data_IF_620963807970
#
_entry.id   IF_620963807970
#
_cell.length_a   1.000
_cell.length_b   1.000
_cell.length_c   1.000
_cell.angle_alpha   90.00
_cell.angle_beta   90.00
_cell.angle_gamma   90.00
#
_symmetry.space_group_name_H-M   'P 1'
#
loop_
_entity.id
_entity.type
_entity.pdbx_description
1 polymer ?
#
# COMPACT_ATOMS: atom_id res chain seq x y z
N UNK A 1 -29.61 -27.13 -28.75
CA UNK A 1 -28.67 -27.42 -28.11
C UNK A 1 -27.56 -26.47 -29.04
N UNK A 2 -26.17 -26.74 -29.13
CA UNK A 2 -25.40 -26.30 -27.56
C UNK A 2 -24.84 -25.08 -27.20
N UNK A 3 -24.89 -23.65 -26.80
CA UNK A 3 -23.76 -22.74 -26.24
C UNK A 3 -23.43 -23.29 -24.72
N UNK A 4 -22.48 -23.85 -24.65
CA UNK A 4 -20.60 -23.76 -23.32
C UNK A 4 -21.68 -23.14 -22.10
N UNK A 5 -21.78 -23.87 -21.14
CA UNK A 5 -21.44 -23.88 -19.94
C UNK A 5 -19.87 -22.91 -19.50
N UNK A 6 -20.26 -22.08 -19.06
CA UNK A 6 -18.80 -21.24 -18.81
C UNK A 6 -19.07 -21.66 -17.36
N UNK A 7 -17.23 -22.06 -16.39
CA UNK A 7 -17.34 -22.41 -15.56
C UNK A 7 -17.22 -21.10 -14.81
N UNK A 8 -17.99 -21.19 -13.67
CA UNK A 8 -17.85 -19.93 -12.62
C UNK A 8 -16.52 -19.86 -12.24
N UNK A 9 -15.59 -18.98 -12.40
CA UNK A 9 -14.39 -18.65 -12.44
C UNK A 9 -14.25 -18.46 -10.82
N UNK A 10 -14.36 -19.40 -9.40
CA UNK A 10 -14.07 -18.67 -8.07
C UNK A 10 -12.64 -18.16 -8.03
N UNK A 11 -13.03 -16.92 -7.54
CA UNK A 11 -12.06 -16.07 -6.76
C UNK A 11 -12.31 -16.15 -5.82
N UNK A 12 -11.11 -16.84 -5.58
CA UNK A 12 -10.44 -17.31 -4.27
C UNK A 12 -9.84 -15.54 -3.01
N UNK A 13 -11.10 -15.38 -2.98
CA UNK A 13 -11.16 -14.09 -1.80
C UNK A 13 -9.94 -15.06 -0.65
N UNK A 14 -8.81 -14.59 -0.38
CA UNK A 14 -8.36 -15.27 0.62
C UNK A 14 -8.96 -14.84 1.55
N UNK A 15 -9.85 -15.24 2.28
CA UNK A 15 -9.49 -15.47 4.12
C UNK A 15 -8.86 -15.63 4.84
N UNK A 16 -8.37 -14.75 5.35
CA UNK A 16 -6.93 -15.16 6.14
C UNK A 16 -7.22 -16.05 7.67
N UNK A 17 -7.74 -17.15 6.87
CA UNK A 17 -7.79 -18.09 8.15
C UNK A 17 -6.65 -19.02 8.67
N UNK A 18 -6.16 -19.22 10.05
CA UNK A 18 -5.44 -19.72 10.69
C UNK A 18 -4.62 -20.63 9.54
N UNK A 19 -3.17 -21.24 9.84
CA UNK A 19 -2.82 -22.31 8.75
C UNK A 19 -3.70 -23.37 8.96
N UNK A 20 -4.12 -24.14 7.62
CA UNK A 20 -4.99 -25.24 8.13
C UNK A 20 -4.40 -26.55 8.04
N UNK A 21 -2.62 -26.44 7.92
CA UNK A 21 -1.60 -27.39 7.77
C UNK A 21 -0.60 -26.86 8.02
N UNK A 22 0.65 -27.68 8.66
CA UNK A 22 1.78 -27.33 9.16
C UNK A 22 2.79 -27.12 7.82
N UNK A 23 2.48 -27.80 6.98
CA UNK A 23 3.33 -27.44 5.53
C UNK A 23 2.75 -26.36 4.90
N UNK A 24 1.46 -25.82 4.54
CA UNK A 24 1.10 -24.49 4.82
C UNK A 24 1.77 -23.07 5.64
N UNK A 25 1.86 -23.47 6.95
CA UNK A 25 2.49 -22.83 7.70
C UNK A 25 4.09 -22.45 7.34
N UNK A 26 4.76 -23.64 6.78
CA UNK A 26 5.97 -23.72 6.71
C UNK A 26 6.38 -23.02 5.37
N UNK A 27 5.52 -22.99 4.45
CA UNK A 27 5.48 -22.35 3.11
C UNK A 27 5.09 -21.17 3.41
N UNK A 28 4.42 -20.41 4.26
CA UNK A 28 4.64 -19.11 4.50
C UNK A 28 5.53 -18.55 4.85
N UNK A 29 6.24 -19.25 6.16
CA UNK A 29 7.28 -18.99 6.37
C UNK A 29 8.56 -18.35 5.76
N UNK A 30 8.68 -19.32 4.88
CA UNK A 30 10.01 -19.70 4.03
C UNK A 30 9.41 -18.05 2.88
N UNK A 31 8.46 -18.11 2.18
CA UNK A 31 7.94 -16.98 1.50
C UNK A 31 8.12 -15.63 1.75
N UNK A 32 7.32 -15.57 3.45
CA UNK A 32 7.95 -14.07 4.10
C UNK A 32 9.36 -14.12 4.91
N UNK A 33 10.27 -15.07 4.32
CA UNK A 33 11.29 -14.87 4.71
C UNK A 33 12.27 -14.52 3.82
N UNK A 34 11.61 -15.23 2.34
CA UNK A 34 12.99 -14.47 1.61
C UNK A 34 12.24 -12.99 1.06
N UNK A 35 11.49 -12.45 1.36
CA UNK A 35 10.80 -11.17 0.80
C UNK A 35 11.29 -10.38 1.80
N UNK A 36 11.14 -10.48 3.36
CA UNK A 36 12.07 -9.83 4.49
C UNK A 36 13.40 -9.90 4.07
N UNK A 37 14.39 -10.57 3.72
CA UNK A 37 15.72 -10.66 3.24
C UNK A 37 16.51 -9.73 2.35
N UNK A 38 15.13 -9.55 1.55
CA UNK A 38 15.52 -7.88 0.34
C UNK A 38 15.40 -6.41 1.19
N UNK A 39 15.01 -6.49 2.21
CA UNK A 39 14.74 -5.00 2.74
C UNK A 39 16.07 -4.84 3.15
N UNK A 40 16.32 -3.45 3.55
CA UNK A 40 16.93 -2.49 4.13
C UNK A 40 17.04 -3.19 5.98
N UNK A 41 18.06 -2.81 6.42
CA UNK A 41 18.52 -3.91 7.77
C UNK A 41 17.31 -3.24 8.86
N UNK A 42 17.02 -2.09 9.42
CA UNK A 42 15.70 -1.24 9.49
C UNK A 42 14.76 -2.07 9.62
N UNK A 43 14.16 -1.96 8.29
CA UNK A 43 12.69 -2.69 8.01
C UNK A 43 12.75 -4.35 8.09
N UNK A 44 14.20 -4.79 7.87
CA UNK A 44 14.00 -6.32 8.24
C UNK A 44 14.35 -6.80 9.70
N UNK A 45 14.70 -5.73 10.31
CA UNK A 45 14.12 -5.80 11.95
C UNK A 45 13.20 -5.89 11.93
N UNK A 46 11.98 -4.92 12.22
CA UNK A 46 10.77 -5.18 12.02
C UNK A 46 9.83 -5.69 11.51
N UNK A 47 10.53 -6.28 10.06
CA UNK A 47 9.48 -7.32 9.65
C UNK A 47 9.89 -8.31 10.20
N UNK A 48 10.85 -9.50 10.85
CA UNK A 48 11.44 -10.64 11.36
C UNK A 48 10.79 -10.05 13.01
N UNK A 49 10.92 -9.13 13.29
CA UNK A 49 9.91 -8.93 14.95
C UNK A 49 8.52 -9.58 14.59
N UNK A 50 8.33 -9.03 13.51
CA UNK A 50 6.79 -9.50 13.37
C UNK A 50 6.53 -10.57 12.94
N UNK A 51 7.22 -10.89 11.84
CA UNK A 51 7.12 -12.63 11.67
C UNK A 51 7.05 -13.50 13.12
N UNK A 52 8.10 -13.30 13.99
CA UNK A 52 8.35 -14.08 14.96
C UNK A 52 7.36 -13.52 16.21
N UNK A 53 6.97 -12.42 16.48
CA UNK A 53 5.53 -12.47 17.19
C UNK A 53 4.31 -13.22 16.72
N UNK A 54 4.13 -13.34 15.47
CA UNK A 54 3.18 -13.91 14.85
C UNK A 54 2.68 -15.55 14.87
N UNK A 55 4.11 -16.22 15.00
CA UNK A 55 3.70 -17.22 14.93
C UNK A 55 4.38 -17.76 16.62
N UNK A 56 4.72 -17.08 17.62
CA UNK A 56 5.16 -17.23 18.87
C UNK A 56 3.71 -18.19 19.49
N UNK A 57 4.29 -19.34 20.51
CA UNK A 57 3.09 -20.32 20.31
C UNK A 57 2.50 -20.13 21.73
N UNK A 58 2.71 -18.74 22.59
CA UNK A 58 2.03 -17.84 23.57
C UNK A 58 0.92 -16.96 22.76
N UNK A 59 0.75 -17.16 21.36
CA UNK A 59 -0.35 -16.21 21.18
C UNK A 59 -1.32 -17.00 20.20
N UNK A 60 -1.08 -18.09 20.26
CA UNK A 60 -1.90 -19.21 19.51
C UNK A 60 -2.19 -20.29 20.02
N UNK A 61 -3.08 -20.04 21.28
CA UNK A 61 -3.28 -21.13 22.41
C UNK A 61 -4.27 -21.54 21.49
N UNK A 62 -5.03 -21.48 20.29
CA UNK A 62 -5.82 -22.40 20.10
C UNK A 62 -5.41 -23.77 19.25
N UNK A 63 -4.40 -23.05 18.60
CA UNK A 63 -3.47 -24.71 18.03
C UNK A 63 -2.19 -24.55 18.92
N UNK A 64 -1.85 -24.89 19.50
CA UNK A 64 -0.66 -24.71 20.46
C UNK A 64 0.73 -25.80 19.40
N UNK A 65 0.35 -27.27 19.09
CA UNK A 65 1.17 -27.85 18.54
C UNK A 65 1.21 -27.46 17.60
N UNK A 66 0.62 -27.11 16.70
CA UNK A 66 1.31 -26.68 15.21
C UNK A 66 1.64 -25.21 15.32
N UNK A 67 1.86 -24.26 16.45
CA UNK A 67 2.18 -23.19 16.30
C UNK A 67 3.51 -23.51 17.02
N UNK A 68 3.69 -24.42 18.31
CA UNK A 68 5.19 -25.30 18.59
C UNK A 68 6.03 -25.13 17.11
N UNK A 69 5.92 -26.34 16.63
CA UNK A 69 6.38 -26.42 15.33
C UNK A 69 6.42 -25.49 14.24
N UNK A 70 5.84 -24.93 13.95
CA UNK A 70 5.90 -23.73 12.98
C UNK A 70 6.94 -22.78 13.46
N UNK A 71 7.08 -22.72 14.49
CA UNK A 71 7.89 -21.36 15.50
C UNK A 71 9.22 -22.20 15.74
N UNK A 72 9.31 -23.04 15.57
CA UNK A 72 10.54 -23.98 15.68
C UNK A 72 11.46 -23.75 14.67
N UNK A 73 10.55 -23.75 13.37
CA UNK A 73 10.92 -24.13 12.06
C UNK A 73 11.22 -22.40 11.36
N UNK A 74 10.35 -21.39 12.43
CA UNK A 74 10.55 -20.16 11.85
C UNK A 74 12.26 -20.00 12.67
N UNK A 75 12.67 -20.13 13.95
CA UNK A 75 13.42 -20.25 14.25
C UNK A 75 15.08 -20.51 13.98
N UNK A 76 14.65 -21.69 12.92
CA UNK A 76 15.87 -22.28 12.68
C UNK A 76 16.47 -21.77 11.19
N UNK A 77 15.10 -21.36 10.58
CA UNK A 77 14.99 -21.11 9.06
C UNK A 77 15.94 -19.52 9.43
N UNK A 78 15.70 -18.62 10.39
CA UNK A 78 16.15 -17.56 10.83
C UNK A 78 17.40 -17.28 11.03
N UNK A 79 17.82 -18.48 11.76
CA UNK A 79 18.96 -18.96 11.89
C UNK A 79 20.14 -19.36 10.73
N UNK A 80 19.70 -20.20 9.94
CA UNK A 80 19.92 -20.45 8.73
C UNK A 80 20.19 -19.21 7.51
N UNK A 81 19.58 -18.45 8.03
CA UNK A 81 19.90 -16.94 6.98
C UNK A 81 20.66 -16.45 7.59
N UNK A 82 20.63 -16.25 8.69
CA UNK A 82 21.77 -15.06 9.49
C UNK A 82 23.04 -15.83 9.12
N UNK A 83 23.06 -17.07 9.26
CA UNK A 83 24.35 -17.88 9.07
C UNK A 83 25.04 -18.05 7.66
N UNK A 84 24.43 -17.95 6.58
CA UNK A 84 24.24 -17.94 5.60
C UNK A 84 24.61 -19.38 5.00
N UNK A 85 24.03 -19.86 3.50
CA UNK A 85 24.46 -20.83 2.44
C UNK A 85 25.32 -21.58 2.53
N UNK A 86 26.20 -22.01 4.16
CA UNK A 86 27.43 -23.08 3.84
C UNK A 86 27.36 -23.94 2.99
N UNK A 87 28.33 -23.83 1.53
CA UNK A 87 28.72 -24.32 0.52
C UNK A 87 29.68 -23.46 -0.21
N UNK A 88 30.80 -22.97 -0.20
CA UNK A 88 31.43 -23.23 -0.82
C UNK A 88 32.97 -22.60 0.22
N UNK A 89 34.06 -23.74 -0.52
CA UNK A 89 35.47 -24.49 0.27
C UNK A 89 36.10 -23.23 -0.62
N UNK A 90 36.59 -21.74 -0.39
CA UNK A 90 37.50 -21.15 -0.96
C UNK A 90 37.78 -20.15 0.33
N UNK A 91 39.08 -20.47 0.89
CA UNK A 91 40.34 -19.19 0.87
C UNK A 91 39.97 -17.53 0.86
N UNK A 92 39.78 -16.67 1.73
CA UNK A 92 40.37 -15.46 1.77
C UNK A 92 39.40 -13.96 1.16
N UNK A 93 39.25 -13.79 2.05
CA UNK A 93 39.27 -11.95 2.15
C UNK A 93 38.32 -11.49 3.22
N UNK A 94 38.91 -10.80 4.26
CA UNK A 94 38.71 -9.87 5.75
C UNK A 94 37.77 -8.89 5.18
N UNK A 95 36.18 -8.68 5.25
CA UNK A 95 35.28 -8.01 5.09
C UNK A 95 34.27 -9.01 5.95
N UNK A 96 34.28 -8.49 7.20
CA UNK A 96 32.63 -9.33 8.02
C UNK A 96 31.70 -7.87 7.97
N UNK A 97 30.92 -8.50 6.89
CA UNK A 97 29.32 -7.83 6.67
C UNK A 97 29.09 -8.13 7.92
N UNK A 98 29.15 -7.90 9.45
CA UNK A 98 27.92 -8.41 10.54
C UNK A 98 26.81 -8.63 10.46
N UNK A 99 26.38 -9.75 10.02
CA UNK A 99 24.56 -10.54 9.50
C UNK A 99 24.11 -9.68 11.16
N UNK A 100 23.03 -9.83 10.85
CA UNK A 100 22.16 -9.71 12.12
C UNK A 100 21.75 -10.56 12.63
N UNK A 101 22.48 -10.89 13.93
CA UNK A 101 22.30 -11.38 15.08
C UNK A 101 20.98 -11.50 15.72
N UNK A 102 19.44 -12.07 15.14
CA UNK A 102 18.80 -11.90 15.93
C UNK A 102 17.94 -12.75 17.08
N UNK A 103 19.18 -13.28 17.50
CA UNK A 103 18.99 -14.19 18.57
C UNK A 103 19.09 -13.54 19.91
N UNK A 104 19.76 -12.58 19.95
CA UNK A 104 19.91 -11.05 21.03
C UNK A 104 18.84 -10.83 21.39
N UNK A 105 17.37 -10.95 20.68
CA UNK A 105 16.59 -10.24 20.56
C UNK A 105 15.09 -11.46 20.93
N UNK A 106 15.00 -12.41 21.13
CA UNK A 106 14.10 -13.60 21.41
C UNK A 106 13.61 -13.49 22.55
N UNK A 107 15.15 -13.26 23.70
CA UNK A 107 13.96 -12.81 25.44
C UNK A 107 13.13 -11.76 25.44
N UNK A 108 13.80 -11.00 24.55
CA UNK A 108 12.89 -9.22 24.51
C UNK A 108 11.60 -9.72 23.84
N UNK A 109 11.34 -10.49 22.84
CA UNK A 109 10.13 -10.52 21.93
C UNK A 109 9.08 -11.65 22.76
N UNK A 110 10.16 -12.57 23.45
CA UNK A 110 9.44 -13.76 24.41
C UNK A 110 8.74 -12.73 25.23
N UNK A 111 9.41 -11.94 25.90
CA UNK A 111 8.65 -10.93 26.91
C UNK A 111 7.27 -10.91 26.32
N UNK A 112 7.24 -9.83 25.20
CA UNK A 112 6.26 -8.75 24.23
C UNK A 112 5.70 -9.92 24.43
N UNK A 113 5.67 -11.50 23.83
CA UNK A 113 4.37 -12.34 22.86
C UNK A 113 4.35 -12.43 24.47
N UNK A 114 4.51 -13.22 26.17
CA UNK A 114 3.78 -12.80 27.11
C UNK A 114 3.11 -11.63 27.54
N UNK A 115 3.39 -11.12 27.37
CA UNK A 115 2.90 -9.16 27.83
C UNK A 115 1.83 -9.41 27.05
N UNK A 116 1.80 -9.58 25.68
CA UNK A 116 0.06 -9.79 24.60
C UNK A 116 -1.01 -10.32 24.93
N UNK A 117 -0.22 -11.23 25.25
CA UNK A 117 -0.96 -12.50 26.07
C UNK A 117 -1.51 -12.03 27.07
N UNK A 118 -1.48 -11.85 28.40
CA UNK A 118 -1.28 -11.21 29.48
C UNK A 118 -2.19 -10.18 29.37
N UNK A 119 -2.42 -9.13 28.46
CA UNK A 119 -2.99 -8.62 27.64
C UNK A 119 -4.92 -8.91 26.98
N UNK A 120 -4.40 -9.75 26.36
CA UNK A 120 -5.74 -10.80 25.82
C UNK A 120 -6.76 -11.56 26.68
N UNK A 121 -5.68 -11.87 27.86
CA UNK A 121 -6.65 -12.92 28.96
C UNK A 121 -6.87 -12.02 30.04
N UNK A 122 -7.21 -10.55 30.34
CA UNK A 122 -7.53 -9.04 30.86
C UNK A 122 -8.61 -8.66 29.62
N UNK A 123 -8.63 -8.96 28.57
CA UNK A 123 -9.13 -8.05 27.45
C UNK A 123 -10.33 -8.96 27.44
N UNK A 124 -10.00 -10.26 27.08
CA UNK A 124 -11.19 -11.76 27.04
C UNK A 124 -11.93 -11.59 28.07
N UNK A 125 -11.46 -11.48 29.01
CA UNK A 125 -12.14 -11.63 30.46
C UNK A 125 -13.34 -10.88 30.43
N UNK A 126 -13.56 -9.67 29.78
CA UNK A 126 -14.40 -8.72 29.40
C UNK A 126 -15.44 -8.96 28.32
N UNK A 127 -14.94 -9.29 27.15
CA UNK A 127 -15.73 -9.57 25.96
C UNK A 127 -15.16 -11.31 25.55
N UNK A 128 -16.31 -12.07 25.00
CA UNK A 128 -16.06 -13.60 24.73
C UNK A 128 -16.23 -13.26 23.09
N UNK A 129 -15.57 -12.32 22.72
CA UNK A 129 -16.28 -12.32 21.11
C UNK A 129 -14.53 -11.82 20.41
N UNK A 130 -13.65 -11.71 21.09
CA UNK A 130 -12.21 -11.04 20.54
C UNK A 130 -11.69 -12.37 19.72
N UNK A 131 -11.37 -12.18 18.62
CA UNK A 131 -10.34 -12.92 17.82
C UNK A 131 -9.73 -12.19 17.33
N UNK A 132 -7.99 -12.60 17.37
CA UNK A 132 -6.81 -11.59 17.45
C UNK A 132 -7.23 -11.73 16.06
N UNK A 133 -6.70 -13.10 15.04
CA UNK A 133 -7.17 -13.26 13.62
C UNK A 133 -8.18 -12.66 12.88
N UNK A 134 -9.39 -12.21 13.57
CA UNK A 134 -10.01 -11.24 12.60
C UNK A 134 -9.87 -9.89 12.87
N UNK A 135 -9.31 -9.50 14.21
CA UNK A 135 -8.56 -7.78 14.37
C UNK A 135 -7.78 -7.56 13.38
N UNK A 136 -6.91 -8.40 12.74
CA UNK A 136 -6.06 -8.23 11.34
C UNK A 136 -6.57 -8.01 10.64
N UNK A 137 -8.06 -7.92 10.32
CA UNK A 137 -8.48 -7.57 8.79
C UNK A 137 -8.29 -5.71 8.89
N UNK A 138 -8.59 -4.89 9.83
CA UNK A 138 -8.00 -3.73 9.59
C UNK A 138 -6.77 -3.86 9.73
N UNK A 139 -5.47 -4.18 9.42
CA UNK A 139 -4.18 -3.74 9.33
C UNK A 139 -4.24 -3.48 7.67
N UNK A 140 -3.90 -2.12 7.02
CA UNK A 140 -4.07 -1.76 6.08
C UNK A 140 -3.10 -2.73 4.79
N UNK A 141 -3.60 -3.09 3.99
CA UNK A 141 -2.43 -4.01 2.75
C UNK A 141 -2.49 -3.49 1.66
N UNK A 142 -1.20 -2.31 1.91
CA UNK A 142 -0.51 -1.84 0.59
C UNK A 142 -0.88 -2.89 -1.11
N UNK A 143 -0.99 -2.61 -2.01
CA UNK A 143 -0.99 -2.68 -3.03
C UNK A 143 -0.09 -1.96 -3.99
N UNK A 144 1.47 -2.49 -4.01
CA UNK A 144 2.31 -1.67 -4.88
C UNK A 144 2.12 -1.78 -6.43
N UNK A 145 1.49 -2.83 -6.93
CA UNK A 145 1.22 -2.96 -7.78
C UNK A 145 0.41 -2.62 -8.51
N UNK A 146 -0.77 -2.22 -7.91
CA UNK A 146 -1.87 -1.09 -8.29
C UNK A 146 -1.51 -0.15 -8.24
N UNK A 147 -1.29 0.54 -6.88
CA UNK A 147 -0.24 1.84 -7.17
C UNK A 147 0.49 2.31 -8.07
N UNK A 148 1.18 1.21 -8.76
CA UNK A 148 2.19 1.83 -9.59
C UNK A 148 1.65 1.58 -11.36
N UNK A 149 0.59 0.64 -11.89
CA UNK A 149 -0.59 0.85 -12.38
C UNK A 149 -1.46 2.39 -12.77
N UNK A 150 -1.61 2.91 -11.64
CA UNK A 150 -2.72 3.76 -11.71
C UNK A 150 -1.73 5.26 -11.77
N UNK A 151 -0.40 4.86 -11.24
CA UNK A 151 0.59 6.18 -11.26
C UNK A 151 1.13 5.99 -12.85
N UNK A 152 0.88 4.94 -13.70
CA UNK A 152 1.11 5.03 -15.24
C UNK A 152 0.26 5.46 -15.79
N UNK A 153 -1.07 5.43 -15.39
CA UNK A 153 -2.01 6.20 -16.03
C UNK A 153 -1.70 7.31 -15.66
N UNK A 154 -1.93 7.83 -14.50
CA UNK A 154 -1.85 9.98 -14.30
C UNK A 154 -0.75 10.17 -15.05
N UNK A 155 0.16 9.36 -15.26
CA UNK A 155 0.93 10.41 -16.00
C UNK A 155 1.08 10.41 -17.41
N UNK A 156 -0.22 9.09 -17.96
CA UNK A 156 -0.41 9.38 -19.57
C UNK A 156 -1.27 10.46 -19.59
N UNK A 157 -1.91 10.49 -18.86
CA UNK A 157 -3.51 11.50 -18.75
C UNK A 157 -2.89 12.90 -18.74
N UNK A 158 -2.07 13.30 -17.93
CA UNK A 158 -0.75 14.66 -17.99
C UNK A 158 -0.21 14.95 -19.12
N UNK A 159 0.72 14.16 -19.73
CA UNK A 159 1.12 14.13 -21.17
C UNK A 159 -0.38 14.01 -22.24
N UNK A 160 -1.48 13.53 -22.09
CA UNK A 160 -2.13 13.84 -22.83
C UNK A 160 -2.81 14.76 -22.86
N UNK A 161 -3.23 15.90 -21.44
CA UNK A 161 -3.10 17.60 -21.12
C UNK A 161 -2.19 18.27 -22.11
N UNK A 162 -0.75 17.69 -21.98
CA UNK A 162 -0.17 18.66 -22.29
C UNK A 162 0.13 18.99 -24.05
N UNK A 163 -0.92 17.89 -24.55
CA UNK A 163 -1.02 18.22 -26.27
C UNK A 163 -2.43 19.29 -26.92
N UNK A 164 -3.18 19.45 -25.27
CA UNK A 164 -4.27 20.40 -25.79
C UNK A 164 -4.30 21.69 -25.73
N UNK A 165 -3.01 21.66 -25.39
CA UNK A 165 -2.40 23.11 -25.12
C UNK A 165 -2.57 24.18 -26.08
N UNK A 166 -2.76 25.44 -26.16
CA UNK A 166 -3.29 26.54 -27.05
C UNK A 166 -4.13 25.78 -28.39
N UNK A 167 -5.27 24.19 -28.21
CA UNK A 167 -6.34 24.00 -29.42
C UNK A 167 -7.35 24.73 -28.86
N UNK A 168 -6.92 25.84 -28.41
CA UNK A 168 -8.78 26.20 -28.32
C UNK A 168 -9.70 25.07 -27.37
N UNK A 169 -9.44 24.25 -26.52
CA UNK A 169 -9.64 23.04 -25.61
C UNK A 169 -9.44 23.33 -24.08
N UNK A 170 -9.60 24.47 -23.78
CA UNK A 170 -9.08 24.15 -22.16
C UNK A 170 -9.95 23.93 -21.22
N UNK A 171 -11.18 23.37 -21.80
CA UNK A 171 -11.92 22.98 -20.78
C UNK A 171 -11.67 20.93 -20.88
N UNK A 172 -10.70 20.39 -22.08
CA UNK A 172 -10.39 19.36 -22.10
C UNK A 172 -9.06 19.17 -21.37
N UNK A 173 -8.25 20.39 -21.71
CA UNK A 173 -6.76 20.24 -20.82
C UNK A 173 -7.02 20.16 -19.65
N UNK A 174 -8.06 21.11 -18.86
CA UNK A 174 -8.30 21.20 -17.28
C UNK A 174 -9.08 20.01 -16.74
N UNK A 175 -9.81 19.07 -17.79
CA UNK A 175 -10.67 17.72 -17.51
C UNK A 175 -9.26 16.53 -17.10
N UNK A 176 -8.14 16.45 -18.57
CA UNK A 176 -7.11 15.74 -18.03
C UNK A 176 -6.54 15.99 -17.14
N UNK A 177 -6.18 17.27 -16.65
CA UNK A 177 -5.55 17.58 -15.27
C UNK A 177 -5.81 16.84 -14.17
N UNK A 178 -7.78 17.38 -14.61
CA UNK A 178 -8.29 16.82 -12.81
C UNK A 178 -8.18 14.95 -13.02
N UNK A 179 -8.29 14.59 -14.15
CA UNK A 179 -8.28 13.00 -14.26
C UNK A 179 -6.94 12.54 -13.88
N UNK A 180 -5.81 13.46 -14.15
CA UNK A 180 -4.39 12.60 -13.77
C UNK A 180 -3.90 12.72 -12.49
N UNK A 181 -4.52 13.98 -11.37
CA UNK A 181 -4.45 14.25 -9.99
C UNK A 181 -5.52 13.33 -9.31
N UNK A 182 -6.77 12.92 -9.97
CA UNK A 182 -7.66 11.98 -9.00
C UNK A 182 -6.58 10.46 -9.19
N UNK A 183 -5.86 10.05 -10.03
CA UNK A 183 -5.36 8.98 -10.78
C UNK A 183 -4.16 8.51 -9.69
N UNK A 184 -3.26 9.65 -9.23
CA UNK A 184 -2.05 9.96 -8.78
C UNK A 184 -2.43 9.77 -7.42
N UNK A 185 -3.14 10.73 -7.29
CA UNK A 185 -4.05 10.23 -5.54
C UNK A 185 -4.04 8.81 -5.23
N UNK A 186 -4.94 8.34 -5.84
CA UNK A 186 -5.54 7.36 -6.14
C UNK A 186 -4.44 5.64 -5.86
N UNK A 187 -3.43 6.40 -6.27
CA UNK A 187 -2.05 5.52 -6.48
C UNK A 187 -1.92 5.74 -5.29
N UNK A 188 -1.49 6.77 -4.59
CA UNK A 188 -1.24 7.30 -3.09
C UNK A 188 -1.68 6.30 -2.02
N UNK A 189 -3.38 6.38 -2.60
CA UNK A 189 -4.03 5.22 -1.63
C UNK A 189 -3.90 3.76 -1.66
N UNK A 190 -3.71 3.35 -2.94
CA UNK A 190 -3.51 1.79 -3.02
C UNK A 190 -2.35 1.24 -2.10
N UNK A 191 -1.19 2.54 -2.62
CA UNK A 191 0.07 2.11 -1.63
C UNK A 191 0.19 2.09 -0.30
N UNK A 192 -0.58 2.87 0.43
CA UNK A 192 -1.11 3.27 1.91
C UNK A 192 -1.88 1.79 2.42
N UNK A 193 -2.90 1.37 1.57
CA UNK A 193 -4.25 0.76 2.29
C UNK A 193 -4.20 -0.39 1.79
N UNK A 194 -4.05 -0.19 0.12
CA UNK A 194 -4.65 -1.17 -0.78
C UNK A 194 -6.11 -1.01 -1.53
N UNK A 195 -6.38 0.18 -1.32
CA UNK A 195 -8.06 0.03 -1.25
C UNK A 195 -8.15 1.28 -2.36
N UNK A 196 -9.43 1.25 -2.90
CA UNK A 196 -9.86 1.98 -4.13
C UNK A 196 -10.26 3.16 -3.12
N UNK A 197 -10.48 4.57 -3.26
CA UNK A 197 -11.28 6.03 -3.01
C UNK A 197 -12.65 5.32 -3.29
N UNK A 198 -13.63 5.37 -1.98
CA UNK A 198 -14.89 5.23 -2.11
C UNK A 198 -15.98 6.40 -2.97
N UNK A 199 -15.28 6.86 -3.52
CA UNK A 199 -15.56 8.06 -4.09
C UNK A 199 -15.97 9.60 -3.14
N UNK A 200 -14.48 10.69 -3.57
CA UNK A 200 -14.63 11.94 -2.85
C UNK A 200 -14.06 12.82 -3.98
N UNK A 201 -14.31 13.86 -3.54
CA UNK A 201 -13.64 15.53 -4.08
C UNK A 201 -12.31 14.91 -4.48
N UNK A 202 -11.34 15.65 -5.45
CA UNK A 202 -9.84 15.51 -5.12
C UNK A 202 -9.02 16.00 -4.39
N UNK A 203 -10.09 17.06 -3.69
CA UNK A 203 -9.59 17.82 -2.67
C UNK A 203 -9.71 16.83 -1.56
N UNK A 204 -10.73 16.36 -0.96
CA UNK A 204 -10.62 15.56 0.41
C UNK A 204 -9.65 14.48 -0.24
N UNK A 205 -9.24 13.54 -1.13
CA UNK A 205 -8.87 12.59 -1.10
C UNK A 205 -7.20 13.05 -0.80
N UNK A 206 -7.04 14.36 -1.57
CA UNK A 206 -5.33 15.10 -1.16
C UNK A 206 -5.41 15.37 0.33
N UNK A 207 -6.38 15.91 1.14
CA UNK A 207 -6.37 16.41 2.46
C UNK A 207 -5.91 15.08 3.06
N UNK A 208 -6.79 13.75 2.94
CA UNK A 208 -6.75 12.24 3.20
C UNK A 208 -5.07 12.00 3.08
N UNK A 209 -4.77 11.63 1.85
CA UNK A 209 -3.32 11.51 1.62
C UNK A 209 -1.90 12.32 1.80
N UNK A 210 -2.54 13.76 2.38
CA UNK A 210 -1.48 14.26 2.42
C UNK A 210 -1.26 13.89 4.64
N UNK A 211 -1.68 13.21 5.24
CA UNK A 211 -1.51 12.45 5.98
C UNK A 211 -1.04 11.53 5.84
N UNK A 212 -0.46 10.77 4.84
CA UNK A 212 0.83 9.67 4.77
C UNK A 212 1.81 9.63 4.72
N UNK A 213 2.21 10.79 4.44
CA UNK A 213 3.82 11.06 4.87
C UNK A 213 4.11 12.51 4.77
N UNK A 214 5.17 12.74 5.20
CA UNK A 214 5.62 15.02 5.50
C UNK A 214 5.46 15.37 4.33
N UNK A 215 5.96 14.60 3.41
CA UNK A 215 6.43 15.30 2.08
C UNK A 215 4.63 15.36 1.18
N UNK A 216 3.66 15.00 1.54
CA UNK A 216 2.59 15.23 1.00
C UNK A 216 2.00 16.26 1.54
N UNK A 217 2.32 16.72 2.48
CA UNK A 217 1.32 17.87 3.25
C UNK A 217 1.02 18.98 2.39
N UNK A 218 1.82 19.35 1.44
CA UNK A 218 1.59 20.38 0.63
C UNK A 218 0.43 19.85 -0.40
N UNK A 219 0.28 18.53 -0.44
CA UNK A 219 -0.60 17.96 -1.53
C UNK A 219 -2.17 19.02 -1.58
N UNK A 220 -3.05 19.39 -0.16
CA UNK A 220 -4.34 19.32 -0.50
C UNK A 220 -4.28 21.45 -0.91
N UNK A 221 -3.30 22.05 -0.88
CA UNK A 221 -2.95 23.60 -0.85
C UNK A 221 -2.75 23.53 -2.80
N UNK A 222 -1.82 22.37 -3.49
CA UNK A 222 -1.86 22.14 -4.60
C UNK A 222 -3.10 21.96 -5.22
N UNK A 223 -4.03 20.99 -5.23
CA UNK A 223 -5.21 20.43 -5.49
C UNK A 223 -6.25 21.80 -5.20
N UNK A 224 -6.27 22.74 -3.87
CA UNK A 224 -6.80 24.01 -3.72
C UNK A 224 -6.66 25.24 -5.06
N UNK A 225 -4.94 25.43 -5.54
CA UNK A 225 -4.90 26.00 -6.61
C UNK A 225 -5.47 25.34 -8.06
N UNK A 226 -5.17 24.11 -7.95
CA UNK A 226 -5.95 23.45 -9.24
C UNK A 226 -7.57 23.90 -9.71
N UNK A 227 -7.47 23.50 -8.33
CA UNK A 227 -9.80 24.45 -8.65
C UNK A 227 -9.64 25.76 -9.02
N UNK A 228 -8.97 26.30 -8.06
CA UNK A 228 -9.13 28.03 -8.59
C UNK A 228 -9.03 28.14 -10.32
N UNK A 229 -8.05 27.33 -10.20
CA UNK A 229 -7.36 27.54 -12.18
C UNK A 229 -8.62 27.28 -12.95
N UNK A 230 -9.65 26.57 -12.17
CA UNK A 230 -11.21 25.73 -13.42
C UNK A 230 -10.63 24.08 -13.14
N UNK A 231 -9.96 23.76 -12.87
CA UNK A 231 -9.62 21.96 -12.96
C UNK A 231 -10.62 21.45 -12.01
N UNK A 232 -12.27 20.52 -12.47
CA UNK A 232 -13.23 20.18 -11.86
C UNK A 232 -13.51 18.95 -12.75
N UNK A 233 -14.06 18.12 -12.71
CA UNK A 233 -14.82 16.50 -13.09
C UNK A 233 -15.80 17.24 -13.56
N UNK A 234 -16.74 17.92 -13.74
CA UNK A 234 -18.24 18.14 -13.87
C UNK A 234 -17.89 19.93 -14.74
N UNK A 235 -17.74 20.83 -14.43
CA UNK A 235 -17.42 22.53 -14.92
C UNK A 235 -16.71 21.89 -15.98
N UNK A 236 -15.81 21.08 -16.33
CA UNK A 236 -15.35 21.48 -17.49
C UNK A 236 -15.94 20.47 -18.68
N UNK A 237 -17.23 19.64 -18.38
CA UNK A 237 -17.74 18.74 -19.24
C UNK A 237 -19.21 19.46 -19.59
N UNK A 238 -19.83 20.07 -18.30
CA UNK A 238 -21.26 19.72 -18.86
C UNK A 238 -22.41 21.38 -18.93
N UNK A 239 -22.69 22.20 -19.36
CA UNK A 239 -22.88 23.10 -20.06
C UNK A 239 -24.10 23.42 -18.74
N UNK A 240 -24.61 22.45 -17.69
CA UNK A 240 -25.59 22.55 -16.78
C UNK A 240 -24.76 23.40 -15.68
N UNK A 241 -23.69 23.00 -15.54
CA UNK A 241 -22.88 23.78 -14.79
C UNK A 241 -22.25 25.16 -14.78
N UNK A 242 -23.23 25.79 -15.63
CA UNK A 242 -22.20 27.00 -15.87
C UNK A 242 -23.78 27.95 -16.54
N UNK A 243 -24.11 29.18 -16.09
CA UNK A 243 -25.36 30.03 -16.57
C UNK A 243 -25.53 30.36 -17.78
N UNK A 244 -26.84 30.02 -18.06
CA UNK A 244 -27.15 29.87 -20.00
C UNK A 244 -26.97 31.35 -20.32
N UNK A 245 -26.55 31.25 -21.55
CA UNK A 245 -26.25 30.47 -22.44
C UNK A 245 -25.01 29.91 -22.87
N UNK A 246 -24.09 29.63 -21.51
CA UNK A 246 -22.48 29.52 -21.85
C UNK A 246 -22.19 27.91 -21.93
N UNK A 247 -21.80 27.56 -22.21
CA UNK A 247 -20.85 26.09 -22.85
C UNK A 247 -19.63 26.08 -21.59
N UNK A 248 -18.71 24.79 -21.36
CA UNK A 248 -17.21 24.63 -20.94
C UNK A 248 -16.59 25.51 -21.68
N UNK A 249 -16.53 25.20 -23.25
CA UNK A 249 -15.28 25.53 -23.77
C UNK A 249 -14.95 27.06 -23.96
N UNK A 250 -16.41 27.63 -23.43
CA UNK A 250 -16.30 29.22 -23.39
C UNK A 250 -15.92 30.23 -22.18
N UNK A 251 -15.92 29.33 -20.93
CA UNK A 251 -15.53 29.36 -19.81
C UNK A 251 -14.00 29.80 -18.84
N UNK A 252 -13.18 28.94 -19.75
CA UNK A 252 -11.99 28.95 -18.98
C UNK A 252 -11.06 29.59 -19.84
N UNK A 253 -10.36 30.54 -18.78
CA UNK A 253 -8.72 31.26 -20.07
C UNK A 253 -7.29 29.88 -20.43
N UNK A 254 -7.34 30.58 -21.24
CA UNK A 254 -6.31 29.97 -22.10
C UNK A 254 -4.92 29.95 -20.72
N UNK A 255 -4.38 30.69 -20.42
CA UNK A 255 -3.61 31.16 -19.44
C UNK A 255 -3.76 29.80 -18.00
N UNK A 256 -4.47 29.96 -17.87
CA UNK A 256 -4.63 28.81 -16.75
C UNK A 256 -3.96 27.59 -17.21
N UNK A 257 -3.85 26.96 -18.70
CA UNK A 257 -3.76 25.57 -18.25
C UNK A 257 -2.25 25.18 -18.41
N UNK A 258 -1.21 26.10 -18.81
CA UNK A 258 0.07 26.01 -18.16
C UNK A 258 0.15 26.15 -16.97
N UNK A 259 -0.33 27.43 -15.91
CA UNK A 259 -0.59 27.04 -14.59
C UNK A 259 -0.59 25.46 -13.91
N UNK A 260 -1.97 25.24 -14.52
CA UNK A 260 -2.40 23.88 -14.08
C UNK A 260 -1.38 22.19 -14.49
N UNK A 261 -1.04 22.47 -15.95
CA UNK A 261 -0.29 21.77 -15.60
C UNK A 261 1.05 21.77 -15.26
N UNK A 262 1.86 22.67 -14.78
CA UNK A 262 3.15 22.83 -13.85
C UNK A 262 2.49 22.30 -12.52
N UNK A 263 1.41 22.47 -11.63
CA UNK A 263 1.21 22.49 -10.84
C UNK A 263 0.10 20.79 -10.28
N UNK A 264 0.19 20.31 -11.20
CA UNK A 264 -0.29 18.81 -11.75
C UNK A 264 1.27 18.17 -11.44
N UNK A 265 1.95 18.63 -12.53
CA UNK A 265 3.45 18.29 -12.60
C UNK A 265 4.10 17.79 -11.32
N UNK A 266 3.81 19.30 -10.59
CA UNK A 266 4.49 18.81 -9.40
C UNK A 266 3.93 18.00 -8.53
N UNK A 267 2.46 18.12 -8.01
CA UNK A 267 1.69 17.05 -7.30
C UNK A 267 2.13 15.35 -7.69
N UNK A 268 1.96 15.45 -9.33
CA UNK A 268 2.57 13.76 -9.36
C UNK A 268 3.63 13.27 -9.13
N UNK A 269 4.78 14.59 -9.25
CA UNK A 269 5.99 14.14 -8.79
C UNK A 269 6.43 13.48 -7.71
N UNK A 270 5.25 14.30 -6.29
CA UNK A 270 5.48 14.21 -5.10
C UNK A 270 4.98 12.92 -4.68
N UNK A 271 3.65 12.94 -5.27
CA UNK A 271 3.51 11.12 -5.20
C UNK A 271 3.85 10.32 -5.79
N UNK A 272 4.61 10.58 -7.25
CA UNK A 272 5.61 9.16 -7.43
C UNK A 272 6.69 9.12 -6.95
N UNK A 273 7.22 9.71 -6.47
CA UNK A 273 8.19 9.46 -5.22
C UNK A 273 8.31 9.08 -4.12
N UNK A 274 6.87 9.30 -3.37
CA UNK A 274 6.10 8.81 -2.79
C UNK A 274 5.65 7.07 -2.82
N UNK A 275 5.38 6.91 -4.32
CA UNK A 275 4.97 5.57 -4.92
C UNK A 275 5.49 4.44 -4.72
N UNK A 276 7.05 4.91 -5.56
CA UNK A 276 8.08 4.23 -5.85
C UNK A 276 8.46 3.82 -4.38
#
# INVERSE_FOLDING_TARGET
MPHSSKPSTTSSSSTRSSPASLDEAKWEIEKYLKEIWTLPEEEKHKAIKRLYLRWHPDKNLDCIPLATEAFKYLRNKVAEFSKGKGQCKSTGSSYSSRRPDFSNYYDQWDQEARHHRNGRDRFSRSNRTYNFWTHNENVPRPNKEEAQRWSRQSRCDLKAAYRDINEASTEWCLFKVHQAVEKSLTAAKYKKDGQHPTSSSILSLAAEVSLFNLKLRVLPQIVGNLKALGVDNKKTQYPNCHPFPHIPNEQFKSENELLALESASELLRLVEEYVN
#
